data_IF_661856667748
#
_entry.id   IF_661856667748
#
_cell.length_a   1.000
_cell.length_b   1.000
_cell.length_c   1.000
_cell.angle_alpha   90.00
_cell.angle_beta   90.00
_cell.angle_gamma   90.00
#
_symmetry.space_group_name_H-M   'P 1'
#
loop_
_entity.id
_entity.type
_entity.pdbx_description
1 polymer ?
#
# COMPACT_ATOMS: atom_id res chain seq x y z
N UNK A 1 -20.84 8.83 -4.03
CA UNK A 1 -21.54 7.74 -4.53
C UNK A 1 -21.06 7.14 -5.58
N UNK A 2 -20.58 8.11 -6.67
CA UNK A 2 -20.13 7.31 -7.40
C UNK A 2 -18.74 5.90 -7.54
N UNK A 3 -18.14 6.40 -6.65
CA UNK A 3 -16.59 5.34 -6.34
C UNK A 3 -17.69 4.10 -5.51
N UNK A 4 -18.78 4.09 -4.83
CA UNK A 4 -18.80 2.72 -3.82
C UNK A 4 -20.30 2.27 -4.94
N UNK A 5 -20.79 2.85 -6.35
CA UNK A 5 -21.87 2.30 -7.42
C UNK A 5 -20.18 1.25 -8.24
N UNK A 6 -18.78 2.07 -8.24
CA UNK A 6 -17.61 1.28 -9.10
C UNK A 6 -17.70 0.32 -8.39
N UNK A 7 -17.57 -0.08 -6.95
CA UNK A 7 -16.77 -1.19 -5.93
C UNK A 7 -18.06 -2.09 -6.49
N UNK A 8 -19.52 -1.78 -6.29
CA UNK A 8 -20.52 -2.75 -6.64
C UNK A 8 -19.98 -3.48 -7.75
N UNK A 9 -20.19 -2.56 -8.86
CA UNK A 9 -20.25 -3.37 -10.29
C UNK A 9 -18.89 -3.96 -10.73
N UNK A 10 -17.60 -3.66 -9.70
CA UNK A 10 -16.48 -4.90 -9.71
C UNK A 10 -16.94 -5.74 -8.67
N UNK A 11 -17.37 -5.76 -8.12
CA UNK A 11 -18.11 -6.80 -6.97
C UNK A 11 -19.14 -8.08 -8.12
N UNK A 12 -19.66 -7.23 -8.81
CA UNK A 12 -20.65 -7.80 -9.91
C UNK A 12 -20.27 -8.65 -10.58
N UNK A 13 -19.36 -8.03 -11.38
CA UNK A 13 -18.51 -8.54 -12.52
C UNK A 13 -17.40 -9.30 -12.21
N UNK A 14 -16.98 -9.42 -10.92
CA UNK A 14 -15.73 -10.51 -10.42
C UNK A 14 -16.75 -12.13 -9.77
N UNK A 15 -17.94 -11.58 -9.40
CA UNK A 15 -18.69 -12.88 -9.16
C UNK A 15 -17.93 -13.60 -8.05
N UNK A 16 -17.37 -12.87 -7.39
CA UNK A 16 -16.40 -13.54 -6.29
C UNK A 16 -14.98 -14.35 -6.58
N UNK A 17 -14.71 -14.58 -7.49
CA UNK A 17 -13.69 -15.28 -8.50
C UNK A 17 -11.98 -14.68 -8.29
N UNK A 18 -12.27 -13.36 -7.55
CA UNK A 18 -11.11 -13.11 -7.24
C UNK A 18 -11.23 -12.04 -6.02
N UNK A 19 -10.42 -11.42 -4.96
CA UNK A 19 -10.70 -10.66 -4.55
C UNK A 19 -10.08 -9.56 -4.87
N UNK A 20 -10.63 -8.17 -4.52
CA UNK A 20 -10.50 -6.81 -5.08
C UNK A 20 -10.39 -6.10 -3.37
N UNK A 21 -9.46 -4.86 -3.60
CA UNK A 21 -9.26 -3.54 -2.72
C UNK A 21 -9.21 -2.50 -3.08
N UNK A 22 -10.22 -1.99 -1.87
CA UNK A 22 -10.36 -0.12 -2.11
C UNK A 22 -9.35 0.38 -1.85
N UNK A 23 -8.96 1.70 -2.34
CA UNK A 23 -7.97 1.59 -2.14
C UNK A 23 -8.64 3.01 -0.73
N UNK A 24 -7.62 3.48 -0.02
CA UNK A 24 -8.10 4.07 1.26
C UNK A 24 -6.92 4.79 1.66
N UNK A 25 -6.53 6.13 2.11
CA UNK A 25 -5.79 6.98 2.75
C UNK A 25 -5.90 6.76 4.12
N UNK A 26 -4.30 6.99 4.69
CA UNK A 26 -4.44 6.86 6.40
C UNK A 26 -5.49 8.32 6.45
N UNK A 27 -5.61 9.15 7.56
CA UNK A 27 -6.51 9.86 8.30
C UNK A 27 -5.62 10.71 7.75
N UNK A 28 -4.38 11.30 8.55
CA UNK A 28 -3.07 12.22 8.54
C UNK A 28 -2.18 12.43 6.85
N UNK A 29 -2.86 11.46 6.16
CA UNK A 29 -1.93 11.41 4.28
C UNK A 29 -3.35 11.66 4.05
N UNK A 30 -4.71 11.97 4.27
CA UNK A 30 -5.75 12.63 3.44
C UNK A 30 -5.71 13.94 4.15
N UNK A 31 -5.26 14.42 5.18
CA UNK A 31 -5.12 15.99 6.15
C UNK A 31 -3.86 16.42 4.93
N UNK A 32 -2.89 15.69 4.78
CA UNK A 32 -1.89 16.00 3.54
C UNK A 32 -2.27 16.24 2.52
N UNK A 33 -3.80 16.28 1.82
CA UNK A 33 -4.14 16.93 0.75
C UNK A 33 -4.66 17.55 0.70
N UNK A 34 -5.11 18.50 2.38
CA UNK A 34 -5.93 19.31 2.48
C UNK A 34 -5.05 20.71 2.90
N UNK A 35 -3.53 20.64 2.74
CA UNK A 35 -2.65 21.58 3.29
C UNK A 35 -1.99 21.76 1.69
N UNK A 36 -1.37 23.02 1.40
CA UNK A 36 -0.44 23.22 0.54
C UNK A 36 0.87 22.54 0.59
N UNK A 37 1.53 22.12 1.86
CA UNK A 37 2.45 20.97 1.67
C UNK A 37 2.82 20.23 2.68
N UNK A 38 2.96 18.86 2.91
CA UNK A 38 3.59 18.01 3.88
C UNK A 38 4.27 18.80 4.96
N UNK A 39 5.11 19.68 4.91
CA UNK A 39 6.20 20.29 5.82
C UNK A 39 5.10 21.16 6.81
N UNK A 40 4.10 21.61 6.06
CA UNK A 40 3.14 22.79 6.91
C UNK A 40 2.12 21.70 7.29
N UNK A 41 1.81 20.53 7.39
CA UNK A 41 0.91 19.64 7.89
C UNK A 41 2.13 19.07 8.90
N UNK A 42 3.41 18.80 9.14
CA UNK A 42 3.97 18.35 10.05
C UNK A 42 4.16 19.42 11.09
N UNK A 43 4.30 20.58 10.66
CA UNK A 43 4.31 22.29 11.88
C UNK A 43 3.22 21.91 12.40
N UNK A 44 1.60 22.00 11.52
CA UNK A 44 0.84 21.96 12.64
C UNK A 44 0.01 20.66 13.74
N UNK A 45 0.68 19.69 12.82
CA UNK A 45 0.90 18.68 14.04
C UNK A 45 1.46 19.00 15.19
N UNK A 46 2.18 19.29 14.83
CA UNK A 46 3.86 19.54 16.49
C UNK A 46 2.91 20.85 17.03
N UNK A 47 2.59 22.04 16.30
CA UNK A 47 2.09 23.40 16.99
C UNK A 47 0.34 23.55 17.52
N UNK A 48 -0.20 22.64 16.57
CA UNK A 48 -1.60 23.33 16.59
C UNK A 48 -2.49 21.62 16.72
N UNK A 49 -1.81 20.38 17.49
CA UNK A 49 -1.88 19.53 18.01
C UNK A 49 -4.06 19.62 18.35
N UNK A 50 -4.40 20.08 19.07
CA UNK A 50 -6.11 20.37 19.21
C UNK A 50 -6.77 20.26 18.18
N UNK A 51 -6.61 21.52 17.34
CA UNK A 51 -7.26 21.95 16.22
C UNK A 51 -7.13 20.94 14.94
N UNK A 52 -5.74 20.16 14.94
CA UNK A 52 -5.89 19.31 13.83
C UNK A 52 -6.24 17.91 14.17
N UNK A 53 -6.66 17.72 15.51
CA UNK A 53 -6.93 16.29 16.04
C UNK A 53 -8.49 16.22 15.61
N UNK A 54 -9.57 17.61 15.91
CA UNK A 54 -10.48 17.76 15.61
C UNK A 54 -11.04 17.94 13.91
N UNK A 55 -9.77 18.29 13.43
CA UNK A 55 -9.88 17.48 11.93
C UNK A 55 -9.74 16.14 11.59
N UNK A 56 -8.58 15.78 11.95
CA UNK A 56 -8.55 14.19 11.97
C UNK A 56 -9.98 13.27 12.49
N UNK A 57 -10.33 13.60 13.10
CA UNK A 57 -11.68 13.46 14.00
C UNK A 57 -12.86 12.88 12.63
N UNK A 58 -13.20 14.07 11.83
CA UNK A 58 -13.88 14.45 10.96
C UNK A 58 -13.53 13.19 9.60
N UNK A 59 -12.23 13.13 9.66
CA UNK A 59 -11.98 12.85 8.37
C UNK A 59 -11.84 10.73 8.71
N UNK A 60 -11.76 10.38 10.06
CA UNK A 60 -11.18 9.20 10.66
C UNK A 60 -12.97 8.77 10.44
N UNK A 61 -13.82 9.44 11.13
CA UNK A 61 -15.35 9.28 10.80
C UNK A 61 -15.69 9.21 9.74
N UNK A 62 -15.38 9.95 8.58
CA UNK A 62 -15.74 10.05 7.18
C UNK A 62 -15.15 8.67 6.53
N UNK A 63 -14.06 8.12 6.53
CA UNK A 63 -13.66 6.92 5.92
C UNK A 63 -13.38 5.71 6.46
N UNK A 64 -13.52 5.99 7.76
CA UNK A 64 -14.12 4.52 8.15
C UNK A 64 -15.53 4.21 7.55
N UNK A 65 -16.62 5.27 7.70
CA UNK A 65 -17.71 5.04 7.40
C UNK A 65 -17.63 4.53 5.19
N UNK A 66 -17.03 5.04 4.86
CA UNK A 66 -16.49 5.44 3.62
C UNK A 66 -16.20 3.26 3.28
N UNK A 67 -14.74 3.40 4.06
CA UNK A 67 -14.43 1.55 4.09
C UNK A 67 -15.42 0.41 4.70
N UNK A 68 -16.11 0.67 5.51
CA UNK A 68 -17.21 -0.16 5.95
C UNK A 68 -18.01 -0.20 4.26
N UNK A 69 -18.99 0.86 4.10
CA UNK A 69 -19.30 1.08 2.66
C UNK A 69 -19.01 0.25 1.59
N UNK A 70 -17.56 0.22 1.61
CA UNK A 70 -17.04 -0.46 0.21
C UNK A 70 -16.38 -1.69 0.90
N UNK A 71 -16.54 -2.22 1.93
CA UNK A 71 -16.69 -3.85 2.26
C UNK A 71 -18.02 -4.55 2.09
N UNK A 72 -18.74 -3.53 2.70
CA UNK A 72 -20.48 -4.00 2.36
C UNK A 72 -20.67 -4.34 0.86
N UNK A 73 -20.33 -3.43 -0.23
CA UNK A 73 -20.53 -3.66 -1.41
C UNK A 73 -19.17 -4.54 -2.51
N UNK A 74 -17.91 -5.55 -1.30
CA UNK A 74 -18.32 -6.38 -1.98
C UNK A 74 -16.53 -6.32 -2.11
N UNK A 75 -15.79 -5.51 -1.62
CA UNK A 75 -14.42 -5.27 -1.94
C UNK A 75 -14.03 -6.31 -0.64
N UNK A 76 -13.05 -7.31 -1.06
CA UNK A 76 -11.93 -8.18 -0.02
C UNK A 76 -11.20 -7.70 1.04
N UNK A 77 -11.14 -6.14 1.18
CA UNK A 77 -10.33 -5.27 2.10
C UNK A 77 -10.00 -4.19 1.38
N UNK A 78 -8.63 -3.21 2.22
CA UNK A 78 -8.22 -2.19 2.17
C UNK A 78 -6.68 -2.60 1.02
N UNK A 79 -6.31 -1.69 0.18
CA UNK A 79 -5.18 -1.03 -0.01
C UNK A 79 -4.72 0.35 0.68
N UNK A 80 -4.76 0.31 1.97
CA UNK A 80 -4.45 1.48 2.77
C UNK A 80 -3.09 1.95 2.88
N UNK A 81 -3.36 3.26 2.63
CA UNK A 81 -1.70 4.26 1.81
C UNK A 81 -1.48 5.26 2.99
N UNK A 82 -0.11 5.29 3.42
CA UNK A 82 0.39 5.93 4.49
C UNK A 82 0.66 7.60 3.62
N UNK A 83 0.42 7.63 2.05
CA UNK A 83 0.70 8.71 1.61
C UNK A 83 2.06 9.26 1.91
N UNK A 84 2.49 10.68 1.64
CA UNK A 84 3.65 11.20 1.97
C UNK A 84 3.90 11.52 3.81
N UNK A 85 3.51 10.78 4.56
CA UNK A 85 3.53 10.73 6.02
C UNK A 85 4.41 9.88 6.62
N UNK A 86 4.36 8.14 6.28
CA UNK A 86 5.18 7.57 7.10
C UNK A 86 6.61 7.53 6.75
N UNK A 87 7.20 8.75 6.18
CA UNK A 87 8.88 8.98 6.43
C UNK A 87 9.57 9.89 7.00
N UNK A 88 11.03 9.06 7.09
CA UNK A 88 12.48 10.04 8.22
C UNK A 88 12.37 11.65 7.51
N UNK A 89 12.00 11.69 6.63
CA UNK A 89 12.33 12.84 5.81
C UNK A 89 11.23 13.95 6.45
N UNK A 90 10.00 13.24 7.41
CA UNK A 90 9.27 14.31 7.81
C UNK A 90 8.90 14.30 8.90
N UNK A 91 9.06 13.25 9.76
CA UNK A 91 8.50 13.34 11.22
C UNK A 91 9.89 12.00 11.85
N UNK A 92 9.89 11.65 12.72
CA UNK A 92 10.70 11.51 13.45
C UNK A 92 9.68 9.79 14.13
N UNK A 93 9.97 8.61 14.44
CA UNK A 93 9.09 7.38 14.60
C UNK A 93 8.83 7.79 15.95
N UNK A 94 9.20 8.51 16.54
CA UNK A 94 8.85 9.05 17.68
C UNK A 94 7.25 9.86 17.85
N UNK A 95 7.68 10.53 16.64
CA UNK A 95 6.65 11.58 16.45
C UNK A 95 5.42 10.97 15.61
N UNK A 96 5.56 9.88 14.74
CA UNK A 96 5.11 9.23 13.84
C UNK A 96 4.23 8.69 14.66
N UNK A 97 4.68 7.48 15.76
CA UNK A 97 3.56 6.81 16.32
C UNK A 97 2.89 7.69 17.54
N UNK A 98 3.09 8.92 18.09
CA UNK A 98 2.51 9.92 19.04
C UNK A 98 1.45 10.43 18.27
N UNK A 99 1.86 10.96 17.07
CA UNK A 99 0.65 11.99 16.32
C UNK A 99 0.22 11.62 15.12
N UNK A 100 0.60 10.35 14.69
CA UNK A 100 -0.23 9.75 13.37
C UNK A 100 -0.55 8.82 13.77
N UNK A 101 0.21 7.93 13.97
CA UNK A 101 -0.06 5.76 14.23
C UNK A 101 -1.87 5.92 15.29
N UNK A 102 -2.34 6.30 16.36
CA UNK A 102 -3.33 6.36 16.49
C UNK A 102 -4.91 6.75 15.80
N UNK A 103 -4.46 7.65 14.59
CA UNK A 103 -5.25 8.14 13.86
C UNK A 103 -5.38 6.93 12.69
N UNK A 104 -4.63 6.12 12.51
CA UNK A 104 -4.12 4.94 11.65
C UNK A 104 -4.68 3.66 11.41
N UNK A 105 -4.73 3.39 13.10
CA UNK A 105 -5.05 2.39 13.58
C UNK A 105 -6.73 2.68 14.43
N UNK A 106 -7.00 3.74 14.42
CA UNK A 106 -8.39 3.70 15.11
C UNK A 106 -9.32 3.89 13.52
N UNK A 107 -8.55 4.25 12.55
CA UNK A 107 -9.49 3.57 11.42
C UNK A 107 -9.93 2.39 10.82
N UNK A 108 -8.44 1.17 11.05
CA UNK A 108 -8.29 -0.13 11.12
C UNK A 108 -9.29 -0.63 12.44
N UNK A 109 -9.31 -0.55 13.12
CA UNK A 109 -9.98 -0.78 14.44
C UNK A 109 -11.11 -0.63 14.51
N UNK A 110 -11.89 0.65 13.41
CA UNK A 110 -13.48 0.37 13.41
C UNK A 110 -13.91 -0.40 12.55
N UNK A 111 -13.05 -0.93 11.44
CA UNK A 111 -13.69 -2.20 10.21
C UNK A 111 -13.97 -3.48 11.20
N UNK A 112 -14.92 -4.42 10.18
CA UNK A 112 -14.96 -6.16 11.04
C UNK A 112 -13.58 -6.62 9.97
N UNK A 113 -13.45 -7.61 10.55
CA UNK A 113 -12.51 -8.57 9.38
C UNK A 113 -12.86 -8.49 8.13
N UNK A 114 -11.71 -8.15 7.18
CA UNK A 114 -11.45 -8.63 6.10
C UNK A 114 -10.93 -9.48 5.56
N UNK A 115 -11.19 -9.83 4.29
CA UNK A 115 -10.48 -11.34 3.50
C UNK A 115 -8.77 -10.77 3.29
N UNK A 116 -8.47 -9.65 2.73
CA UNK A 116 -7.57 -8.97 2.62
C UNK A 116 -7.42 -7.56 2.52
N UNK A 117 -6.22 -7.46 3.03
CA UNK A 117 -5.83 -5.52 3.85
C UNK A 117 -4.25 -5.23 3.50
N UNK A 118 -3.87 -4.62 2.92
CA UNK A 118 -2.61 -4.53 2.43
C UNK A 118 -2.03 -2.60 2.71
N UNK A 119 -0.98 -2.94 3.88
CA UNK A 119 -0.56 -1.86 4.43
C UNK A 119 0.19 -0.97 3.02
N UNK A 120 0.43 0.23 2.46
CA UNK A 120 0.91 0.47 1.27
C UNK A 120 1.80 1.94 2.02
N UNK A 121 3.56 1.72 2.30
CA UNK A 121 4.07 2.60 3.18
C UNK A 121 4.55 3.51 1.99
N UNK A 122 4.18 4.40 1.60
CA UNK A 122 4.79 5.48 0.34
C UNK A 122 6.56 5.85 1.02
N UNK A 123 7.20 6.77 0.06
CA UNK A 123 8.05 7.14 0.04
C UNK A 123 9.60 6.75 0.21
N UNK A 124 10.93 7.78 0.01
CA UNK A 124 12.24 6.96 0.57
C UNK A 124 11.84 6.76 1.72
N UNK A 125 13.03 6.53 2.32
CA UNK A 125 13.67 6.78 3.93
C UNK A 125 12.39 6.37 4.47
N UNK A 126 11.11 5.50 4.66
CA UNK A 126 10.20 5.34 4.67
C UNK A 126 10.31 4.99 6.23
N UNK A 127 9.27 4.89 7.22
CA UNK A 127 9.17 3.94 8.44
C UNK A 127 8.56 2.05 8.35
N UNK A 128 8.90 1.71 7.22
CA UNK A 128 7.99 0.41 7.64
C UNK A 128 8.11 -0.39 8.80
N UNK A 129 9.43 -0.50 9.59
CA UNK A 129 9.68 -1.09 10.72
C UNK A 129 8.95 -0.19 11.81
N UNK A 130 8.81 0.77 11.64
CA UNK A 130 7.26 1.35 12.66
C UNK A 130 5.71 0.82 12.53
N UNK A 131 5.69 0.15 11.72
CA UNK A 131 4.28 -0.09 11.27
C UNK A 131 4.10 -1.53 11.47
N UNK A 132 5.50 -2.29 11.38
CA UNK A 132 5.39 -3.96 11.80
C UNK A 132 3.99 -4.58 12.14
N UNK A 133 3.82 -4.15 13.35
CA UNK A 133 2.56 -4.57 14.08
C UNK A 133 0.98 -4.23 13.80
N UNK A 134 0.79 -3.08 13.00
CA UNK A 134 -0.48 -2.74 12.40
C UNK A 134 -1.39 -4.23 11.78
N UNK A 135 -2.82 -4.27 12.11
CA UNK A 135 -3.33 -5.32 11.99
C UNK A 135 -3.90 -5.52 10.48
N UNK A 136 -2.88 -5.86 9.72
CA UNK A 136 -3.47 -5.73 8.50
C UNK A 136 -2.24 -7.34 8.06
N UNK A 137 -2.84 -8.05 6.66
CA UNK A 137 -2.17 -9.31 6.24
C UNK A 137 -1.29 -9.04 5.50
N UNK A 138 -0.86 -7.59 4.33
CA UNK A 138 0.24 -7.37 3.84
C UNK A 138 1.08 -6.12 3.92
N UNK A 139 2.11 -6.35 3.38
CA UNK A 139 2.80 -4.54 3.17
C UNK A 139 3.20 -4.87 1.89
N UNK A 140 2.83 -2.87 1.47
CA UNK A 140 3.83 -2.75 0.15
C UNK A 140 4.89 -1.75 0.28
N UNK A 141 5.74 -1.32 -0.03
CA UNK A 141 6.45 -0.33 -0.36
C UNK A 141 7.42 -0.54 -1.67
N UNK A 142 8.08 0.54 -1.85
CA UNK A 142 9.00 0.32 -2.82
C UNK A 142 10.76 0.21 -2.51
N UNK A 143 10.97 -0.97 -2.26
CA UNK A 143 12.10 -1.75 -1.89
C UNK A 143 13.87 -1.42 -2.90
N UNK A 144 13.02 -0.42 -4.21
CA UNK A 144 14.21 0.19 -4.66
C UNK A 144 14.35 1.36 -3.80
N UNK A 145 13.32 2.51 -3.74
CA UNK A 145 13.36 3.60 -3.04
C UNK A 145 14.61 3.82 -2.37
N UNK A 146 15.26 5.10 -2.15
CA UNK A 146 16.68 5.16 -1.21
C UNK A 146 16.29 5.13 0.04
N UNK A 147 17.08 4.61 1.17
CA UNK A 147 17.39 4.65 2.55
C UNK A 147 15.60 3.17 2.77
N UNK A 148 15.13 2.54 1.72
CA UNK A 148 13.97 1.55 1.96
C UNK A 148 14.29 0.56 2.22
N UNK A 149 14.06 -0.46 3.24
CA UNK A 149 14.75 -1.90 3.25
C UNK A 149 14.37 -2.76 2.04
N UNK A 150 15.37 -3.10 1.82
CA UNK A 150 14.83 -4.46 0.62
C UNK A 150 14.08 -5.39 0.92
N UNK A 151 13.66 -6.47 0.08
CA UNK A 151 12.18 -7.35 0.24
C UNK A 151 12.68 -8.26 1.21
N UNK A 152 13.68 -8.68 1.27
CA UNK A 152 14.25 -9.76 2.31
C UNK A 152 14.51 -8.98 3.99
N UNK A 153 15.42 -7.73 3.99
CA UNK A 153 14.83 -7.22 4.92
C UNK A 153 13.58 -7.07 5.60
N UNK A 154 12.61 -6.22 4.36
CA UNK A 154 11.53 -6.30 5.19
C UNK A 154 10.45 -7.01 5.69
N UNK A 155 10.77 -8.29 5.12
CA UNK A 155 10.36 -9.80 5.25
C UNK A 155 10.81 -10.01 6.90
N UNK A 156 12.00 -10.12 7.27
CA UNK A 156 12.84 -10.49 8.52
C UNK A 156 11.70 -9.22 9.79
N UNK A 157 11.92 -7.77 9.06
CA UNK A 157 11.89 -7.07 10.00
C UNK A 157 9.92 -7.13 10.47
N UNK A 158 8.84 -7.73 9.01
CA UNK A 158 7.64 -7.87 9.77
C UNK A 158 6.95 -9.13 10.22
N UNK A 159 7.94 -9.84 10.54
CA UNK A 159 7.50 -10.92 11.45
C UNK A 159 6.94 -11.94 10.92
N UNK A 160 7.02 -12.47 9.41
CA UNK A 160 6.47 -13.25 9.18
C UNK A 160 5.26 -13.00 7.95
N UNK A 161 4.57 -11.71 8.00
CA UNK A 161 3.99 -11.19 7.14
C UNK A 161 4.21 -10.81 5.41
N UNK A 162 3.36 -11.16 5.14
CA UNK A 162 3.29 -11.28 3.82
C UNK A 162 3.80 -9.75 3.18
N UNK A 163 4.78 -9.91 2.34
CA UNK A 163 5.12 -8.87 1.45
C UNK A 163 4.58 -8.65 -0.04
N UNK A 164 5.01 -7.05 -0.53
CA UNK A 164 4.25 -6.74 -1.71
C UNK A 164 5.15 -6.50 -2.49
N UNK A 165 5.58 -6.59 -3.34
CA UNK A 165 6.48 -5.32 -4.09
C UNK A 165 7.75 -6.52 -5.07
N UNK A 166 9.12 -5.76 -5.51
CA UNK A 166 9.50 -6.27 -6.65
C UNK A 166 9.81 -6.15 -7.66
N UNK A 167 9.04 -5.25 -8.83
CA UNK A 167 8.93 -3.95 -9.58
C UNK A 167 8.93 -2.99 -9.12
N UNK A 168 10.29 -2.11 -9.95
CA UNK A 168 10.17 -0.73 -9.90
C UNK A 168 9.38 -0.18 -10.24
N UNK A 169 8.61 0.81 -9.85
CA UNK A 169 7.60 1.53 -10.19
C UNK A 169 7.85 2.32 -11.22
N UNK A 170 9.24 2.84 -10.97
CA UNK A 170 9.78 3.72 -12.44
C UNK A 170 9.44 3.05 -13.70
N UNK A 171 10.20 3.96 -14.86
CA UNK A 171 10.33 3.88 -15.98
C UNK A 171 10.43 2.39 -16.53
N UNK A 172 11.17 1.48 -15.91
CA UNK A 172 12.11 0.16 -15.93
C UNK A 172 10.89 -0.96 -16.92
N UNK A 173 9.71 -0.56 -16.35
CA UNK A 173 8.91 -1.87 -16.61
C UNK A 173 8.47 -0.95 -18.40
N UNK A 174 8.26 0.01 -18.35
CA UNK A 174 7.68 0.85 -19.72
C UNK A 174 8.89 0.59 -20.49
N UNK A 175 9.84 0.66 -20.55
CA UNK A 175 11.40 0.60 -21.33
C UNK A 175 11.99 -0.83 -21.99
N UNK A 176 11.60 -1.94 -21.01
CA UNK A 176 12.12 -2.94 -20.87
C UNK A 176 11.61 -3.75 -21.65
N UNK A 177 12.19 -4.91 -22.18
CA UNK A 177 11.72 -5.95 -23.12
C UNK A 177 11.30 -6.97 -22.55
N UNK A 178 9.33 -7.51 -22.74
CA UNK A 178 8.99 -8.55 -22.52
C UNK A 178 10.21 -9.74 -21.55
N UNK A 179 10.96 -10.05 -22.67
CA UNK A 179 12.01 -11.05 -21.85
C UNK A 179 12.48 -10.96 -21.21
N UNK A 180 13.61 -9.18 -20.81
CA UNK A 180 14.14 -9.01 -19.97
C UNK A 180 13.39 -9.11 -18.18
N UNK A 181 11.64 -8.65 -18.65
CA UNK A 181 11.16 -8.48 -17.52
C UNK A 181 10.24 -10.10 -17.17
N UNK A 182 10.54 -11.02 -17.94
CA UNK A 182 9.85 -12.27 -17.63
C UNK A 182 11.49 -12.68 -16.98
N UNK A 183 12.69 -12.50 -17.38
CA UNK A 183 13.97 -13.09 -16.37
C UNK A 183 14.04 -12.54 -15.24
N UNK A 184 13.93 -11.02 -14.99
CA UNK A 184 14.39 -10.40 -13.75
C UNK A 184 13.49 -11.35 -12.59
N UNK A 185 12.59 -11.19 -12.75
CA UNK A 185 10.96 -11.32 -12.22
C UNK A 185 11.24 -13.08 -12.14
N UNK A 186 11.73 -13.63 -12.83
CA UNK A 186 12.05 -15.51 -12.33
C UNK A 186 13.49 -15.14 -11.56
N UNK A 187 13.99 -14.30 -11.73
CA UNK A 187 15.65 -14.57 -10.60
C UNK A 187 15.11 -13.89 -9.31
N UNK A 188 13.94 -12.61 -8.99
CA UNK A 188 13.26 -12.23 -8.35
C UNK A 188 12.82 -13.36 -7.27
N UNK A 189 12.13 -14.26 -7.99
CA UNK A 189 11.26 -15.65 -7.39
C UNK A 189 12.08 -16.56 -6.55
N UNK A 190 12.98 -16.96 -7.58
CA UNK A 190 14.29 -17.60 -7.39
C UNK A 190 14.85 -17.26 -6.01
N UNK A 191 15.01 -15.95 -5.82
CA UNK A 191 15.57 -15.47 -4.37
C UNK A 191 14.59 -15.43 -3.87
N UNK A 192 13.99 -14.60 -3.54
CA UNK A 192 13.00 -14.55 -2.56
C UNK A 192 11.73 -15.90 -1.98
N UNK A 193 11.99 -16.69 -2.68
CA UNK A 193 10.87 -18.08 -3.18
C UNK A 193 9.81 -17.91 -2.80
N UNK A 194 8.17 -18.70 -2.92
CA UNK A 194 7.22 -18.66 -3.15
C UNK A 194 6.17 -18.35 -1.77
N UNK A 195 6.88 -18.29 -0.69
CA UNK A 195 5.87 -17.72 0.55
C UNK A 195 6.31 -16.93 1.34
N UNK A 196 5.32 -15.84 1.20
CA UNK A 196 5.23 -14.58 2.49
C UNK A 196 5.54 -13.85 1.28
N UNK A 197 5.45 -13.59 -0.26
CA UNK A 197 5.83 -13.10 -0.66
C UNK A 197 4.43 -12.62 -1.88
N UNK A 198 4.36 -11.76 -2.13
CA UNK A 198 3.21 -11.29 -3.58
C UNK A 198 4.00 -10.39 -4.46
N UNK A 199 4.57 -10.75 -5.84
CA UNK A 199 5.37 -9.65 -6.70
C UNK A 199 4.17 -8.33 -7.18
N UNK A 200 4.47 -7.61 -6.91
CA UNK A 200 3.77 -6.09 -7.25
C UNK A 200 4.37 -5.19 -7.06
N UNK A 201 4.43 -4.12 -8.04
CA UNK A 201 5.13 -2.43 -8.11
C UNK A 201 5.27 -2.32 -6.66
N UNK A 202 6.71 -1.59 -6.57
CA UNK A 202 6.79 -1.20 -5.17
C UNK A 202 5.75 0.12 -5.34
N UNK A 203 4.94 0.70 -5.68
CA UNK A 203 4.05 1.61 -5.45
C UNK A 203 2.94 2.07 -6.78
N UNK A 204 2.42 2.64 -7.55
CA UNK A 204 1.61 2.45 -8.66
C UNK A 204 2.66 2.05 -9.99
N UNK A 205 2.34 1.49 -11.06
CA UNK A 205 2.88 1.40 -12.29
C UNK A 205 2.94 2.31 -13.22
N UNK A 206 3.48 2.99 -14.48
CA UNK A 206 2.80 3.95 -15.44
C UNK A 206 1.65 3.23 -16.55
N UNK A 207 0.48 4.38 -16.70
CA UNK A 207 -0.20 3.61 -17.38
C UNK A 207 0.33 3.45 -18.95
N UNK A 208 1.48 4.00 -19.00
CA UNK A 208 2.47 3.57 -20.37
C UNK A 208 3.06 2.31 -20.37
N UNK A 209 2.94 1.82 -18.95
CA UNK A 209 3.57 0.60 -19.57
C UNK A 209 2.96 -0.60 -20.05
N UNK A 210 3.66 -1.38 -21.23
CA UNK A 210 3.22 -2.16 -22.53
C UNK A 210 2.28 -3.30 -21.99
N UNK A 211 1.19 -3.81 -22.57
CA UNK A 211 0.12 -4.71 -22.12
C UNK A 211 1.06 -6.17 -22.07
N UNK A 212 2.29 -6.23 -22.56
CA UNK A 212 3.15 -7.56 -23.24
C UNK A 212 4.36 -7.55 -21.55
N UNK A 213 4.59 -6.76 -21.26
CA UNK A 213 5.11 -6.13 -20.21
C UNK A 213 4.35 -6.84 -18.91
N UNK A 214 2.99 -6.66 -18.35
CA UNK A 214 2.43 -6.71 -17.91
C UNK A 214 1.98 -8.26 -17.82
N UNK A 215 2.10 -8.75 -19.22
CA UNK A 215 1.73 -10.02 -18.83
C UNK A 215 2.92 -10.96 -18.83
N UNK A 216 4.05 -10.44 -19.16
CA UNK A 216 5.67 -11.28 -18.58
C UNK A 216 5.69 -10.92 -17.47
N UNK A 217 5.23 -10.38 -17.13
CA UNK A 217 5.23 -10.51 -15.20
C UNK A 217 4.24 -11.72 -14.91
N UNK A 218 3.06 -11.87 -15.23
CA UNK A 218 2.24 -12.55 -14.78
C UNK A 218 2.77 -14.31 -15.35
N UNK A 219 3.20 -14.15 -16.37
CA UNK A 219 4.34 -15.48 -17.06
C UNK A 219 4.75 -16.33 -15.99
N UNK A 220 5.71 -15.21 -15.67
CA UNK A 220 7.10 -15.78 -14.94
C UNK A 220 6.85 -16.34 -13.63
N UNK A 221 5.24 -15.76 -12.97
CA UNK A 221 5.26 -16.31 -11.13
C UNK A 221 4.19 -16.87 -11.28
N UNK A 222 3.11 -17.07 -12.64
CA UNK A 222 2.22 -18.26 -12.60
C UNK A 222 2.48 -19.68 -13.21
N UNK A 223 1.74 -20.49 -12.79
CA UNK A 223 2.54 -21.90 -12.80
C UNK A 223 2.49 -22.63 -14.33
N UNK A 224 3.36 -21.29 -15.06
CA UNK A 224 3.71 -22.01 -16.66
C UNK A 224 4.80 -21.21 -16.45
N UNK A 225 5.51 -21.48 -15.50
CA UNK A 225 7.54 -21.72 -15.55
C UNK A 225 7.91 -22.55 -15.70
N UNK A 226 6.86 -24.15 -15.56
CA UNK A 226 7.31 -25.06 -15.90
C UNK A 226 7.25 -25.52 -17.31
N UNK A 227 7.03 -24.48 -18.15
CA UNK A 227 6.44 -25.38 -19.80
C UNK A 227 6.97 -24.18 -20.44
N UNK A 228 8.35 -23.55 -20.30
CA UNK A 228 9.30 -22.86 -21.16
C UNK A 228 10.40 -24.06 -21.12
#
# INVERSE_FOLDING_TARGET
VEQLRAIELIAEGLAGGVPFLATVFTPVGIASRLVPTVDLLASHLREHTALVDGALEAITETFAGFSKAALERGAGGLFYATLGVATLDLLSVAEYRRLVRPWDLRLLDALPETEFTVMHVCRDRNMLAALYDYPVHAFNWDACAEGNPSLDEGKAVLGGKTVIGGIDHGEWLVRASSFDVAARTGDLRATIGDRGWMLGPGCTYAPETPQANVMAVRRAVGDGAAAL
#
